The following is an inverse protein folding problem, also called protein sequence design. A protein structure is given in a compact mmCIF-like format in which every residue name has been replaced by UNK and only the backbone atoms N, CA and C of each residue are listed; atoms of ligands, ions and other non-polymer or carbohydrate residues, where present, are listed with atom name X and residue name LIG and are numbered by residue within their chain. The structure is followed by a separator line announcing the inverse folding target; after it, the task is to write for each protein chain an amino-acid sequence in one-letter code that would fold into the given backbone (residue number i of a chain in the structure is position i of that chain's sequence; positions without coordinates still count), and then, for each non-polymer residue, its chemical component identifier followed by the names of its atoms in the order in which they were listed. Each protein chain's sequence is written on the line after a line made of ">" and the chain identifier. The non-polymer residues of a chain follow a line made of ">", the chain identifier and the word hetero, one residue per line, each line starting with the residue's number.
data_IF_137158003504
#
_entry.id   IF_137158003504
#
_cell.length_a   1.000
_cell.length_b   1.000
_cell.length_c   1.000
_cell.angle_alpha   90.00
_cell.angle_beta   90.00
_cell.angle_gamma   90.00
#
_symmetry.space_group_name_H-M   'P 1'
#
loop_
_entity.id
_entity.type
_entity.pdbx_description
1 polymer ?
#
# COMPACT_ATOMS: atom_id res chain seq x y z
N UNK A 1 2.90 -10.75 27.66
CA UNK A 1 1.97 -9.31 27.27
C UNK A 1 2.42 -10.09 25.68
N UNK A 2 1.32 -10.02 24.86
CA UNK A 2 0.99 -9.65 23.66
C UNK A 2 1.50 -8.86 22.83
N UNK A 3 2.25 -9.21 22.20
CA UNK A 3 2.79 -7.87 20.51
C UNK A 3 1.43 -7.85 19.50
N UNK A 4 1.61 -6.42 19.70
CA UNK A 4 0.63 -6.19 18.46
C UNK A 4 1.04 -6.57 17.17
N UNK A 5 -0.26 -7.00 16.65
CA UNK A 5 -0.16 -7.69 15.28
C UNK A 5 0.32 -6.43 13.98
N UNK A 6 1.43 -7.23 13.18
CA UNK A 6 1.68 -5.64 12.22
C UNK A 6 0.38 -4.74 11.63
N UNK A 7 0.68 -4.14 11.15
CA UNK A 7 -0.02 -2.76 10.38
C UNK A 7 0.41 -2.71 9.01
N UNK A 8 -0.89 -2.94 8.21
CA UNK A 8 -0.61 -2.59 7.10
C UNK A 8 -1.33 -2.25 6.38
N UNK A 9 -0.89 -1.02 5.75
CA UNK A 9 -1.71 0.24 5.06
C UNK A 9 -2.74 -0.57 3.71
N UNK A 10 -3.30 -0.13 3.40
CA UNK A 10 -4.17 -0.46 1.83
C UNK A 10 -4.95 0.82 1.06
N UNK A 11 -4.14 1.16 0.33
CA UNK A 11 -4.05 2.08 -1.11
C UNK A 11 -4.78 1.62 -1.76
N UNK A 12 -6.19 1.74 -2.35
CA UNK A 12 -6.99 1.00 -3.40
C UNK A 12 -8.16 2.14 -3.60
N UNK A 13 -8.68 2.47 -4.69
CA UNK A 13 -9.82 3.30 -4.95
C UNK A 13 -10.85 2.14 -5.24
N UNK A 14 -10.53 1.04 -5.45
CA UNK A 14 -11.85 -0.17 -5.35
C UNK A 14 -12.45 -0.31 -3.98
N UNK A 15 -13.67 -0.08 -3.63
CA UNK A 15 -14.17 -0.23 -2.42
C UNK A 15 -13.85 -1.74 -2.15
N UNK A 16 -14.73 -2.72 -3.11
CA UNK A 16 -14.43 -3.99 -2.94
C UNK A 16 -13.34 -5.08 -2.89
N UNK A 17 -12.35 -4.28 -3.64
CA UNK A 17 -10.90 -4.48 -3.58
C UNK A 17 -10.33 -4.69 -2.00
N UNK A 18 -10.71 -3.16 -1.85
CA UNK A 18 -10.44 -2.69 -0.16
C UNK A 18 -10.44 -3.86 0.79
N UNK A 19 -12.22 -3.72 0.89
CA UNK A 19 -12.83 -4.98 2.01
C UNK A 19 -12.23 -6.18 1.65
N UNK A 20 -11.74 -6.76 0.13
CA UNK A 20 -11.02 -7.96 0.06
C UNK A 20 -10.21 -8.28 0.70
N UNK A 21 -9.15 -7.13 0.72
CA UNK A 21 -7.86 -7.51 0.96
C UNK A 21 -7.73 -7.04 2.10
N UNK A 22 -8.61 -6.30 3.19
CA UNK A 22 -8.50 -5.99 4.66
C UNK A 22 -9.18 -7.34 5.28
N UNK A 23 -9.93 -8.12 4.69
CA UNK A 23 -10.86 -9.17 5.14
C UNK A 23 -9.68 -10.29 5.23
N UNK A 24 -9.28 -10.51 4.22
CA UNK A 24 -8.23 -11.74 3.88
C UNK A 24 -7.03 -11.19 4.79
N UNK A 25 -6.44 -10.35 5.11
CA UNK A 25 -5.18 -10.09 5.87
C UNK A 25 -5.61 -10.04 7.29
N UNK A 26 -7.02 -9.77 7.90
CA UNK A 26 -7.14 -9.49 9.31
C UNK A 26 -7.56 -11.08 9.46
N UNK A 27 -7.71 -11.81 8.52
CA UNK A 27 -8.50 -13.60 8.71
C UNK A 27 -6.69 -14.11 8.96
N UNK A 28 -5.55 -13.55 8.54
CA UNK A 28 -4.57 -14.40 8.86
C UNK A 28 -3.87 -13.60 9.72
N UNK A 29 -4.37 -12.56 10.75
CA UNK A 29 -3.55 -12.26 11.90
C UNK A 29 -3.16 -10.62 11.44
N UNK A 30 -3.59 -9.96 10.56
CA UNK A 30 -2.49 -8.23 10.93
C UNK A 30 -3.83 -7.53 11.19
N UNK A 31 -3.63 -5.99 11.15
CA UNK A 31 -3.89 -4.92 11.73
C UNK A 31 -4.46 -4.67 10.18
N UNK A 32 -5.14 -3.63 10.11
CA UNK A 32 -5.49 -2.98 8.72
C UNK A 32 -5.99 -2.01 8.66
N UNK A 33 -5.33 -0.51 8.02
CA UNK A 33 -6.16 0.41 7.38
C UNK A 33 -5.96 1.08 6.05
N UNK A 34 -7.48 1.18 5.93
CA UNK A 34 -7.82 1.36 4.44
C UNK A 34 -7.91 2.44 3.81
N UNK A 35 -7.77 3.18 2.72
CA UNK A 35 -7.69 4.37 2.08
C UNK A 35 -8.25 4.39 1.06
N UNK A 36 -8.95 5.26 0.12
CA UNK A 36 -9.66 5.50 -1.54
C UNK A 36 -8.71 6.06 -2.01
N UNK A 37 -7.36 6.91 -1.51
CA UNK A 37 -7.22 8.32 -2.07
C UNK A 37 -5.58 8.49 -1.62
N UNK A 38 -5.00 8.79 -2.18
CA UNK A 38 -3.89 8.94 -1.48
C UNK A 38 -3.32 10.26 -0.79
N UNK A 39 -4.43 11.26 -0.80
CA UNK A 39 -4.20 12.20 0.12
C UNK A 39 -4.59 11.60 1.33
N UNK A 40 -5.53 11.00 1.45
CA UNK A 40 -5.93 10.04 2.64
C UNK A 40 -4.94 9.49 3.57
N UNK A 41 -4.31 8.73 2.47
CA UNK A 41 -3.42 7.78 3.14
C UNK A 41 -2.24 8.39 3.62
N UNK A 42 -1.90 9.50 2.73
CA UNK A 42 -0.76 10.55 3.20
C UNK A 42 -0.95 11.19 4.33
N UNK A 43 -2.25 11.54 4.99
CA UNK A 43 -2.73 12.23 5.88
C UNK A 43 -2.53 10.69 7.20
N UNK A 44 -2.92 9.26 7.07
CA UNK A 44 -3.09 8.98 7.77
C UNK A 44 -1.38 8.43 8.25
N UNK A 45 -0.54 8.06 7.44
CA UNK A 45 0.86 8.11 7.69
C UNK A 45 1.24 8.99 8.78
N UNK A 46 1.15 10.41 8.86
CA UNK A 46 1.20 10.99 9.82
C UNK A 46 1.03 10.87 11.24
N UNK A 47 0.22 9.79 11.47
CA UNK A 47 -0.23 9.56 12.57
C UNK A 47 -0.09 7.56 12.76
N UNK A 48 0.46 7.19 11.97
CA UNK A 48 0.73 5.74 12.02
C UNK A 48 2.09 5.10 11.68
N UNK A 49 2.67 4.21 11.76
CA UNK A 49 4.04 3.76 11.24
C UNK A 49 3.23 1.89 10.96
N UNK A 50 2.73 1.77 9.19
CA UNK A 50 2.30 0.71 9.26
C UNK A 50 3.81 0.13 8.48
N UNK A 51 3.97 -1.87 8.81
CA UNK A 51 4.94 -2.37 8.51
C UNK A 51 4.79 -3.00 7.20
N UNK A 52 3.98 -2.74 6.58
CA UNK A 52 3.72 -2.64 5.07
C UNK A 52 2.51 -2.02 4.43
N UNK A 53 2.74 -1.73 3.01
CA UNK A 53 1.86 -0.77 2.11
C UNK A 53 1.77 -1.31 1.26
N UNK A 54 0.38 -1.85 0.78
CA UNK A 54 -0.60 -2.19 -0.58
C UNK A 54 -0.87 -0.96 -1.15
N UNK A 55 -0.33 -0.92 -2.27
CA UNK A 55 -0.37 0.88 -3.07
C UNK A 55 -0.85 -0.56 -4.28
N UNK A 56 -2.01 0.62 -5.19
CA UNK A 56 -3.06 0.28 -6.28
C UNK A 56 -2.14 1.53 -7.34
N UNK A 57 -1.84 1.42 -8.14
CA UNK A 57 -1.11 2.80 -8.96
C UNK A 57 -2.11 3.24 -9.74
N UNK A 58 -3.27 3.06 -10.16
CA UNK A 58 -4.49 3.46 -10.48
C UNK A 58 -5.51 4.74 -9.82
N UNK A 59 -4.40 5.24 -9.06
CA UNK A 59 -5.23 6.20 -7.82
C UNK A 59 -5.72 7.31 -8.88
N UNK A 60 -6.93 8.12 -8.46
CA UNK A 60 -7.84 9.08 -9.00
C UNK A 60 -6.82 10.38 -8.62
N UNK A 61 -6.15 10.04 -7.80
CA UNK A 61 -5.77 11.93 -7.27
C UNK A 61 -4.27 12.01 -7.56
N UNK A 62 -3.20 11.06 -7.73
CA UNK A 62 -2.24 11.00 -7.37
C UNK A 62 -1.46 9.82 -8.34
N UNK A 63 -0.20 9.80 -9.09
CA UNK A 63 0.75 8.77 -9.52
C UNK A 63 1.48 8.04 -8.42
N UNK A 64 0.69 6.48 -8.57
CA UNK A 64 0.71 5.98 -7.55
C UNK A 64 2.21 5.22 -7.53
N UNK A 65 3.03 5.71 -8.72
CA UNK A 65 4.48 5.09 -8.79
C UNK A 65 5.32 6.28 -7.67
N UNK A 66 5.05 7.45 -7.87
CA UNK A 66 5.73 8.78 -7.20
C UNK A 66 5.37 8.55 -6.51
N UNK A 67 4.34 8.24 -5.78
CA UNK A 67 4.04 7.41 -4.02
C UNK A 67 4.86 6.36 -3.40
N UNK A 68 5.08 5.48 -4.85
CA UNK A 68 5.99 4.51 -4.06
C UNK A 68 7.13 4.85 -3.83
N UNK A 69 7.72 5.78 -4.48
CA UNK A 69 8.74 5.98 -4.76
C UNK A 69 8.97 7.13 -3.59
N UNK A 70 8.50 7.78 -2.80
CA UNK A 70 8.41 8.62 -1.85
C UNK A 70 8.45 7.61 -0.44
N UNK A 71 7.79 6.91 -0.45
CA UNK A 71 7.79 5.90 0.36
C UNK A 71 8.87 5.14 0.81
N UNK A 72 9.51 4.65 -0.44
CA UNK A 72 10.71 3.74 -0.34
C UNK A 72 12.13 4.71 0.47
N UNK A 73 12.00 5.51 -0.29
CA UNK A 73 12.92 6.87 0.36
C UNK A 73 13.00 7.46 1.45
N UNK A 74 11.50 7.06 2.19
CA UNK A 74 11.27 7.72 3.48
C UNK A 74 11.04 7.06 4.78
N UNK A 75 10.97 5.76 4.45
CA UNK A 75 10.52 5.05 5.88
C UNK A 75 10.70 3.63 5.64
N UNK A 76 11.40 2.51 7.05
CA UNK A 76 11.39 1.50 6.80
C UNK A 76 10.46 0.10 6.44
N UNK A 77 9.33 0.88 5.62
CA UNK A 77 8.19 0.51 5.53
C UNK A 77 8.16 -0.66 4.19
N UNK A 78 7.87 -1.68 4.18
CA UNK A 78 7.61 -2.47 3.27
C UNK A 78 6.65 -1.89 2.16
N UNK A 79 6.85 -1.88 0.62
CA UNK A 79 5.94 -1.73 -0.33
C UNK A 79 5.66 -2.75 -1.14
N UNK A 80 4.51 -2.53 -1.17
CA UNK A 80 3.70 -3.98 -2.46
C UNK A 80 3.00 -3.05 -3.62
N UNK A 81 3.29 -3.21 -4.85
CA UNK A 81 2.55 -3.00 -5.63
C UNK A 81 1.11 -4.22 -6.03
N UNK A 82 -0.02 -3.36 -5.81
CA UNK A 82 -1.05 -4.25 -6.59
C UNK A 82 -1.68 -3.59 -7.27
N UNK A 83 -2.28 -3.79 -8.29
CA UNK A 83 -2.80 -3.21 -10.03
C UNK A 83 -2.59 -3.94 -10.80
N UNK A 84 -4.43 -3.98 -11.46
CA UNK A 84 -4.53 -4.29 -12.65
C UNK A 84 -3.75 -3.59 -13.87
N UNK A 85 -2.60 -3.15 -13.69
CA UNK A 85 -1.95 -2.63 -14.51
C UNK A 85 -1.17 -3.28 -14.94
N UNK A 86 -0.97 -4.93 -15.32
CA UNK A 86 0.16 -6.14 -15.63
C UNK A 86 0.87 -5.69 -16.49
N UNK A 87 1.65 -5.23 -17.26
CA UNK A 87 2.34 -5.10 -18.28
C UNK A 87 3.69 -4.94 -17.57
N UNK A 88 4.78 -6.06 -17.75
CA UNK A 88 5.93 -5.92 -18.15
C UNK A 88 6.86 -4.72 -17.48
N UNK A 89 6.52 -3.95 -18.01
CA UNK A 89 7.30 -1.75 -18.09
C UNK A 89 6.53 -1.69 -16.89
N UNK A 90 5.54 -1.53 -16.31
CA UNK A 90 5.16 -1.35 -15.44
C UNK A 90 5.61 -1.94 -14.05
N UNK A 91 6.20 -3.14 -14.49
CA UNK A 91 6.42 -3.86 -13.03
C UNK A 91 7.76 -3.62 -13.02
N UNK A 92 8.43 -3.64 -13.70
CA UNK A 92 9.82 -2.78 -13.77
C UNK A 92 10.17 -1.73 -13.40
N UNK A 93 9.35 -0.47 -13.69
CA UNK A 93 9.23 0.46 -13.40
C UNK A 93 9.12 0.53 -11.95
N UNK A 94 8.18 0.09 -11.53
CA UNK A 94 7.42 0.40 -9.88
C UNK A 94 8.56 -0.56 -9.19
N UNK A 95 9.14 -1.69 -9.54
CA UNK A 95 10.41 -2.09 -8.79
C UNK A 95 11.82 -1.35 -8.39
N UNK A 96 12.32 -0.38 -9.58
CA UNK A 96 12.99 0.11 -9.81
C UNK A 96 13.21 1.67 -8.49
N UNK A 97 11.70 1.98 -8.72
CA UNK A 97 11.62 3.24 -7.96
C UNK A 97 11.53 3.09 -6.46
N UNK A 98 11.31 1.59 -6.25
CA UNK A 98 11.69 0.95 -4.63
C UNK A 98 10.47 0.23 -3.92
N UNK A 99 9.59 -0.28 -4.59
CA UNK A 99 9.10 -1.31 -4.34
C UNK A 99 9.73 -2.29 -3.76
N UNK A 100 9.38 -2.97 -3.23
CA UNK A 100 10.11 -4.45 -2.39
C UNK A 100 8.78 -5.70 -3.76
N UNK A 101 7.95 -5.25 -4.14
CA UNK A 101 7.30 -6.61 -4.70
C UNK A 101 5.87 -6.11 -5.59
N UNK A 102 5.66 -6.95 -6.60
CA UNK A 102 4.35 -6.36 -7.41
C UNK A 102 3.78 -6.84 -7.78
#
# INVERSE_FOLDING_TARGET
>A
MTRDAPLIAILDDEPEIRRLLASALEDAGFRTASFARATEFEAGLRRMTPDACLIDLGLPDRDGLALVHRLATQSGTTVIIISGRAQVQDRVTGLELGADDY
#
